data_IF_249757807307
#
_entry.id   IF_249757807307
#
_cell.length_a   1.000
_cell.length_b   1.000
_cell.length_c   1.000
_cell.angle_alpha   90.00
_cell.angle_beta   90.00
_cell.angle_gamma   90.00
#
_symmetry.space_group_name_H-M   'P 1'
#
loop_
_entity.id
_entity.type
_entity.pdbx_description
1 polymer ?
#
# COMPACT_ATOMS: atom_id res chain seq x y z
N UNK A 1 15.69 -2.43 0.69
CA UNK A 1 14.93 -1.06 0.17
C UNK A 1 14.71 -0.80 1.97
N UNK A 2 14.91 0.94 2.26
CA UNK A 2 15.04 1.52 3.09
C UNK A 2 13.38 1.96 3.62
N UNK A 3 12.41 1.68 4.35
CA UNK A 3 11.57 2.14 4.56
C UNK A 3 10.66 2.98 5.57
N UNK A 4 10.59 3.53 5.52
CA UNK A 4 9.79 4.79 7.15
C UNK A 4 8.57 4.41 7.18
N UNK A 5 7.96 4.22 8.52
CA UNK A 5 6.50 4.31 8.23
C UNK A 5 6.15 5.82 9.47
N UNK A 6 5.78 6.50 8.95
CA UNK A 6 4.94 7.57 9.47
C UNK A 6 4.12 7.02 10.69
N UNK A 7 4.05 7.64 12.01
CA UNK A 7 3.14 7.05 12.62
C UNK A 7 1.27 6.92 12.39
N UNK A 8 1.03 7.56 11.35
CA UNK A 8 -0.41 7.46 10.92
C UNK A 8 -0.73 6.52 9.87
N UNK A 9 0.27 5.20 9.64
CA UNK A 9 0.31 4.41 8.62
C UNK A 9 -0.34 3.56 9.45
N UNK A 10 -0.10 3.01 10.95
CA UNK A 10 -0.64 2.47 11.93
C UNK A 10 -2.13 2.62 12.20
N UNK A 11 -2.78 3.75 12.14
CA UNK A 11 -4.27 3.82 12.33
C UNK A 11 -5.37 3.24 12.17
N UNK A 12 -5.46 2.13 11.55
CA UNK A 12 -6.09 1.29 11.12
C UNK A 12 -6.01 -0.05 11.38
N UNK A 13 -4.95 0.04 12.63
CA UNK A 13 -4.88 -1.71 13.34
C UNK A 13 -3.98 -2.78 12.56
N UNK A 14 -2.87 -2.16 11.46
CA UNK A 14 -2.17 -2.84 10.96
C UNK A 14 -0.64 -2.38 11.14
N UNK A 15 -0.18 -3.00 10.80
CA UNK A 15 1.39 -3.44 11.07
C UNK A 15 2.62 -3.03 10.14
N UNK A 16 3.70 -2.81 10.53
CA UNK A 16 4.42 -3.13 9.39
C UNK A 16 4.88 -4.48 8.44
N UNK A 17 4.55 -5.88 8.84
CA UNK A 17 4.27 -7.25 8.68
C UNK A 17 3.62 -6.60 7.53
N UNK A 18 2.36 -6.52 7.79
CA UNK A 18 1.35 -6.30 6.41
C UNK A 18 1.91 -5.36 5.39
N UNK A 19 2.43 -4.94 5.26
CA UNK A 19 3.24 -4.09 4.15
C UNK A 19 4.18 -5.05 3.86
N UNK A 20 5.23 -5.60 4.51
CA UNK A 20 5.60 -6.97 3.59
C UNK A 20 5.21 -7.78 3.06
N UNK A 21 4.28 -8.18 3.73
CA UNK A 21 3.39 -9.87 3.13
C UNK A 21 2.63 -9.24 1.71
N UNK A 22 2.59 -7.97 1.64
CA UNK A 22 1.81 -7.16 0.47
C UNK A 22 2.84 -7.63 -0.77
N UNK A 23 4.11 -6.68 -0.54
CA UNK A 23 4.79 -6.44 -1.26
C UNK A 23 5.26 -7.85 -1.48
N UNK A 24 5.47 -9.32 -0.45
CA UNK A 24 5.77 -10.45 -0.95
C UNK A 24 5.00 -11.31 -1.81
N UNK A 25 3.49 -10.56 -1.87
CA UNK A 25 2.04 -10.99 -2.96
C UNK A 25 2.22 -10.50 -4.27
N UNK A 26 0.87 -10.74 -4.74
CA UNK A 26 0.66 -10.28 -6.27
C UNK A 26 -0.40 -8.65 -5.71
N UNK A 27 0.42 -7.26 -6.20
CA UNK A 27 -0.12 -6.48 -5.68
C UNK A 27 -0.20 -5.61 -7.07
N UNK A 28 -1.01 -4.22 -7.11
CA UNK A 28 -1.54 -3.28 -8.05
C UNK A 28 -0.89 -2.17 -7.95
N UNK A 29 0.16 -1.31 -8.22
CA UNK A 29 0.64 -0.11 -7.96
C UNK A 29 0.27 0.87 -8.84
N UNK A 30 -0.01 1.91 -8.01
CA UNK A 30 -1.07 3.12 -9.13
C UNK A 30 -0.23 4.52 -8.52
N UNK A 31 -0.25 4.88 -9.42
CA UNK A 31 0.17 6.63 -9.24
C UNK A 31 -0.43 7.50 -8.54
N UNK A 32 -0.85 8.07 -7.72
CA UNK A 32 -1.57 8.47 -7.08
C UNK A 32 -2.22 9.78 -7.65
N UNK A 33 -3.43 10.04 -7.75
CA UNK A 33 -3.86 11.13 -8.74
C UNK A 33 -4.10 12.56 -7.96
N UNK A 34 -3.80 12.81 -6.77
CA UNK A 34 -3.96 13.55 -6.27
C UNK A 34 -3.09 14.92 -6.07
N UNK A 35 -2.42 14.88 -7.35
CA UNK A 35 -1.55 15.65 -7.72
C UNK A 35 -0.10 15.76 -6.85
N UNK A 36 -0.06 14.76 -6.44
CA UNK A 36 1.00 14.70 -5.59
C UNK A 36 2.24 14.12 -6.04
N UNK A 37 3.70 14.63 -6.36
CA UNK A 37 4.81 14.40 -7.05
C UNK A 37 5.25 13.20 -6.16
N UNK A 38 5.58 11.62 -6.62
CA UNK A 38 6.17 10.64 -5.79
C UNK A 38 5.51 9.82 -5.22
N UNK A 39 4.16 10.28 -5.33
CA UNK A 39 3.56 9.40 -3.87
C UNK A 39 2.66 8.16 -5.13
N UNK A 40 2.48 6.61 -4.20
CA UNK A 40 1.88 6.33 -5.25
C UNK A 40 1.16 5.18 -4.15
N UNK A 41 0.22 4.39 -4.69
CA UNK A 41 -0.59 3.45 -3.87
C UNK A 41 -0.63 1.91 -4.28
N UNK A 42 -0.65 0.91 -3.40
CA UNK A 42 -0.72 -0.47 -3.72
C UNK A 42 -1.71 -0.95 -3.28
N UNK A 43 -2.77 -1.88 -4.05
CA UNK A 43 -3.41 -2.45 -3.80
C UNK A 43 -3.10 -4.14 -3.74
N UNK A 44 -3.14 -4.88 -2.89
CA UNK A 44 -3.04 -6.10 -2.48
C UNK A 44 -3.27 -6.70 -1.17
N UNK A 45 -2.81 -8.30 -1.29
CA UNK A 45 -3.09 -8.62 0.03
C UNK A 45 -1.68 -9.19 1.10
N UNK A 46 -2.34 -9.00 2.19
CA UNK A 46 -1.52 -9.61 3.36
C UNK A 46 -1.84 -10.93 3.56
N UNK A 47 -0.91 -11.95 4.06
CA UNK A 47 -1.38 -13.63 4.84
C UNK A 47 -2.11 -13.86 5.48
N UNK A 48 -2.99 -12.93 5.65
CA UNK A 48 -4.30 -13.38 6.49
C UNK A 48 -5.41 -13.17 5.35
N UNK A 49 -5.14 -13.15 3.92
CA UNK A 49 -6.04 -12.54 3.44
C UNK A 49 -6.71 -11.33 3.39
N UNK A 50 -6.83 -10.36 4.00
CA UNK A 50 -7.04 -9.12 4.47
C UNK A 50 -6.50 -8.07 2.93
N UNK A 51 -7.80 -7.52 2.35
CA UNK A 51 -7.46 -6.51 1.31
C UNK A 51 -6.67 -5.42 1.82
N UNK A 52 -5.36 -4.74 1.73
CA UNK A 52 -4.41 -3.65 2.06
C UNK A 52 -4.97 -2.48 0.78
N UNK A 53 -5.27 -1.31 1.14
CA UNK A 53 -4.42 -0.39 0.46
C UNK A 53 -3.41 0.65 0.91
N UNK A 54 -2.14 0.56 0.53
CA UNK A 54 -1.16 1.62 1.20
C UNK A 54 -0.93 2.50 0.75
N UNK A 55 -0.74 3.44 0.90
CA UNK A 55 -0.33 4.75 0.62
C UNK A 55 1.08 5.63 0.96
N UNK A 56 2.31 5.97 -0.28
CA UNK A 56 3.17 5.89 0.21
C UNK A 56 4.11 6.80 -0.71
N UNK A 57 4.97 7.68 -0.15
CA UNK A 57 5.61 8.16 -1.21
C UNK A 57 7.37 7.61 -1.20
N UNK A 58 7.60 8.04 -2.69
CA UNK A 58 9.59 7.75 -3.12
C UNK A 58 9.71 8.62 -2.52
N UNK A 59 10.65 8.57 -1.63
CA UNK A 59 12.07 9.60 -1.45
C UNK A 59 13.76 9.32 -2.59
N UNK A 60 14.07 10.22 -2.26
CA UNK A 60 15.45 10.32 -3.07
C UNK A 60 16.11 8.83 -2.60
N UNK A 61 17.47 8.33 -3.35
CA UNK A 61 18.11 7.13 -3.32
C UNK A 61 17.14 6.42 -3.22
N UNK A 62 15.78 6.32 -3.25
CA UNK A 62 15.29 5.16 -3.49
C UNK A 62 14.37 4.50 -2.05
N UNK A 63 14.27 5.52 -1.45
CA UNK A 63 13.78 5.35 0.13
C UNK A 63 12.40 5.24 0.00
N UNK A 64 11.53 4.87 0.71
CA UNK A 64 10.23 4.88 1.26
C UNK A 64 9.59 5.47 2.09
N UNK A 65 8.46 6.04 2.09
CA UNK A 65 7.53 6.94 2.92
C UNK A 65 6.20 6.26 3.01
N UNK A 66 6.15 5.67 4.02
CA UNK A 66 4.43 4.78 4.21
C UNK A 66 3.70 5.97 5.06
N UNK A 67 2.54 6.43 4.58
CA UNK A 67 1.41 7.48 5.21
C UNK A 67 -0.21 6.12 5.95
N UNK A 68 0.13 5.68 5.38
CA UNK A 68 -1.37 4.63 5.63
C UNK A 68 -1.11 3.45 4.96
N UNK A 69 -1.60 2.40 6.17
CA UNK A 69 -1.91 1.10 5.52
C UNK A 69 -3.69 1.06 6.13
N UNK A 70 -4.46 0.69 5.30
CA UNK A 70 -5.70 0.50 5.51
C UNK A 70 -6.26 -0.63 4.62
N UNK A 71 -7.84 -0.90 5.32
CA UNK A 71 -8.60 -1.81 4.19
C UNK A 71 -8.93 -1.44 2.96
N UNK A 72 -8.98 -1.98 1.69
CA UNK A 72 -9.90 -1.37 0.65
C UNK A 72 -10.92 -1.14 0.83
N UNK A 73 -11.38 0.06 -0.13
CA UNK A 73 -12.68 0.08 -0.22
C UNK A 73 -13.20 -0.52 -1.55
N UNK A 74 -14.85 -0.97 -1.62
CA UNK A 74 -15.60 -2.24 -2.51
C UNK A 74 -14.69 -1.66 -3.73
N UNK A 75 -14.70 -0.25 -4.12
CA UNK A 75 -13.98 0.07 -5.72
C UNK A 75 -12.93 -0.20 -5.58
N UNK A 76 -11.85 -0.22 -4.88
CA UNK A 76 -10.32 -0.43 -5.06
C UNK A 76 -10.24 -1.95 -4.95
N UNK A 77 -10.97 -2.98 -4.53
CA UNK A 77 -10.92 -4.45 -4.52
C UNK A 77 -11.77 -4.92 -5.54
N UNK A 78 -12.55 -4.43 -6.29
CA UNK A 78 -13.04 -5.11 -7.23
C UNK A 78 -11.89 -4.47 -8.93
N UNK A 79 -11.61 -3.41 -8.20
CA UNK A 79 -10.29 -2.77 -9.43
C UNK A 79 -8.96 -3.80 -9.28
N UNK A 80 -8.89 -4.26 -7.86
CA UNK A 80 -7.71 -4.96 -7.68
C UNK A 80 -7.82 -7.09 -8.38
N UNK A 81 -9.07 -7.27 -8.11
CA UNK A 81 -9.93 -8.36 -8.58
C UNK A 81 -9.68 -8.59 -9.45
N UNK A 82 -9.82 -7.26 -10.78
CA UNK A 82 -9.58 -7.38 -11.93
C UNK A 82 -8.01 -7.52 -12.87
N UNK A 83 -6.87 -7.18 -11.76
CA UNK A 83 -5.81 -7.87 -12.55
C UNK A 83 -5.55 -9.19 -12.00
N UNK A 84 -6.46 -10.26 -10.94
CA UNK A 84 -6.10 -11.42 -10.26
C UNK A 84 -6.51 -11.94 -11.39
N UNK A 85 -7.30 -12.02 -11.98
CA UNK A 85 -8.22 -12.96 -12.94
C UNK A 85 -7.15 -12.75 -14.51
#
# INVERSE_FOLDING_TARGET
MDVVFAPSAFRHGYAEQDFYELLAGRYLKIRSQRGLDDVYELLGRNLSGDYLHIVYRMLPAGRLRVFHISRMTEKQKRRYQRLER
#
